data_IF_635521706316
#
_entry.id   IF_635521706316
#
_cell.length_a   1.000
_cell.length_b   1.000
_cell.length_c   1.000
_cell.angle_alpha   90.00
_cell.angle_beta   90.00
_cell.angle_gamma   90.00
#
_symmetry.space_group_name_H-M   'P 1'
#
loop_
_entity.id
_entity.type
_entity.pdbx_description
1 polymer ?
#
# COMPACT_ATOMS: atom_id res chain seq x y z
N UNK A 1 -8.19 10.00 -8.97
CA UNK A 1 -7.71 9.83 -7.50
C UNK A 1 -8.06 11.21 -6.52
N UNK A 2 -8.77 12.36 -7.31
CA UNK A 2 -8.70 13.91 -6.67
C UNK A 2 -9.73 13.42 -5.52
N UNK A 3 -9.27 14.15 -4.50
CA UNK A 3 -9.31 14.46 -3.61
C UNK A 3 -10.00 13.44 -2.66
N UNK A 4 -8.69 12.31 -2.72
CA UNK A 4 -8.83 10.88 -1.52
C UNK A 4 -6.76 11.46 -1.19
N UNK A 5 -7.44 10.82 0.16
CA UNK A 5 -6.83 10.49 1.04
C UNK A 5 -5.47 9.03 0.89
N UNK A 6 -4.27 9.05 0.49
CA UNK A 6 -3.74 8.12 0.33
C UNK A 6 -2.52 8.14 1.39
N UNK A 7 -2.31 6.79 1.97
CA UNK A 7 -1.07 6.60 2.83
C UNK A 7 -0.26 5.79 1.80
N UNK A 8 1.02 6.34 2.07
CA UNK A 8 1.71 5.34 1.49
C UNK A 8 2.82 4.61 2.52
N UNK A 9 2.98 3.40 2.68
CA UNK A 9 3.92 2.67 3.89
C UNK A 9 4.92 2.11 3.39
N UNK A 10 5.88 2.33 3.75
CA UNK A 10 7.28 1.65 2.91
C UNK A 10 7.93 1.02 3.99
N UNK A 11 8.65 0.42 3.91
CA UNK A 11 9.02 -0.94 4.52
C UNK A 11 10.64 -1.16 4.09
N UNK A 12 11.32 -2.04 4.47
CA UNK A 12 12.66 -2.27 4.64
C UNK A 12 13.29 -2.65 3.43
N UNK A 13 13.32 -2.53 2.24
CA UNK A 13 13.27 -3.12 1.23
C UNK A 13 13.62 -1.90 0.36
N UNK A 14 15.21 -2.40 -0.84
CA UNK A 14 15.65 -1.21 -1.82
C UNK A 14 14.86 -0.56 -2.34
N UNK A 15 13.61 -1.14 -2.76
CA UNK A 15 12.58 -0.53 -3.60
C UNK A 15 11.66 0.67 -2.67
N UNK A 16 12.22 0.98 -1.55
CA UNK A 16 11.84 2.56 -0.63
C UNK A 16 12.43 3.29 -1.32
N UNK A 17 13.60 3.23 -1.88
CA UNK A 17 14.33 4.89 -2.46
C UNK A 17 13.79 5.44 -3.22
N UNK A 18 12.77 4.39 -4.31
CA UNK A 18 12.41 4.97 -5.65
C UNK A 18 10.87 5.12 -5.10
N UNK A 19 10.37 5.30 -3.92
CA UNK A 19 8.78 5.58 -3.43
C UNK A 19 8.26 6.87 -4.00
N UNK A 20 9.12 7.90 -4.25
CA UNK A 20 8.58 9.68 -4.83
C UNK A 20 8.09 8.75 -6.03
N UNK A 21 8.33 8.20 -7.09
CA UNK A 21 7.80 7.81 -8.43
C UNK A 21 6.61 7.83 -8.13
N UNK A 22 5.93 6.37 -7.03
CA UNK A 22 4.56 6.28 -6.87
C UNK A 22 4.02 7.46 -6.01
N UNK A 23 4.63 8.39 -4.94
CA UNK A 23 4.10 9.99 -4.40
C UNK A 23 3.77 10.63 -5.86
N UNK A 24 4.59 11.09 -6.65
CA UNK A 24 4.55 11.66 -7.99
C UNK A 24 3.30 11.68 -8.99
N UNK A 25 2.97 10.38 -9.08
CA UNK A 25 2.30 9.62 -9.76
C UNK A 25 0.56 10.40 -8.80
N UNK A 26 0.78 9.91 -7.49
CA UNK A 26 -0.46 9.91 -6.85
C UNK A 26 -1.08 11.46 -7.05
N UNK A 27 0.31 11.99 -6.30
CA UNK A 27 -0.29 13.71 -6.91
C UNK A 27 -0.54 14.24 -8.25
N UNK A 28 -0.26 13.57 -8.93
CA UNK A 28 -0.76 13.73 -10.66
C UNK A 28 -2.17 13.34 -10.64
N UNK A 29 -2.40 12.12 -10.06
CA UNK A 29 -3.93 12.14 -10.03
C UNK A 29 -5.15 12.87 -8.84
N UNK A 30 -4.61 13.67 -8.27
CA UNK A 30 -5.19 14.69 -7.61
C UNK A 30 -5.19 13.89 -6.09
N UNK A 31 -4.62 13.36 -5.60
CA UNK A 31 -4.63 12.12 -4.24
C UNK A 31 -3.67 13.29 -2.99
N UNK A 32 -4.30 13.26 -1.79
CA UNK A 32 -3.44 13.76 -0.93
C UNK A 32 -2.35 12.67 -0.54
N UNK A 33 -0.69 12.63 -0.72
CA UNK A 33 0.02 11.89 0.03
C UNK A 33 0.36 12.15 1.33
N UNK A 34 0.01 10.90 2.01
CA UNK A 34 0.91 10.86 3.89
C UNK A 34 1.61 9.72 3.58
N UNK A 35 2.87 10.02 3.42
CA UNK A 35 4.08 9.16 3.51
C UNK A 35 4.19 8.27 5.13
N UNK A 36 4.28 6.90 5.01
CA UNK A 36 4.38 6.32 6.26
C UNK A 36 5.92 5.28 6.47
N UNK A 37 6.84 5.37 6.03
CA UNK A 37 7.76 5.11 6.24
C UNK A 37 8.02 4.33 7.82
N UNK A 38 8.46 2.81 7.25
CA UNK A 38 8.80 1.71 8.83
C UNK A 38 10.11 2.70 9.26
N UNK A 39 11.04 2.38 10.30
CA UNK A 39 12.65 2.20 11.30
C UNK A 39 13.14 1.82 10.05
N UNK A 40 12.88 0.90 9.85
CA UNK A 40 14.15 0.30 8.62
C UNK A 40 13.77 0.71 7.26
N UNK A 41 12.66 1.31 6.90
CA UNK A 41 12.74 2.13 5.68
C UNK A 41 13.36 3.31 5.76
N UNK A 42 13.25 4.17 6.83
CA UNK A 42 14.13 5.27 7.09
C UNK A 42 15.74 5.09 6.94
N UNK A 43 16.08 3.99 7.25
CA UNK A 43 17.37 4.35 7.50
C UNK A 43 18.24 3.27 5.79
N UNK A 44 17.30 3.12 4.94
CA UNK A 44 17.50 3.13 3.68
C UNK A 44 16.94 4.35 2.58
N UNK A 45 16.47 4.80 2.96
CA UNK A 45 15.68 5.89 2.20
C UNK A 45 16.58 7.30 2.47
N UNK A 46 16.68 8.32 1.35
CA UNK A 46 17.00 9.45 1.52
C UNK A 46 15.55 10.41 1.95
N UNK A 47 15.03 10.75 3.02
CA UNK A 47 13.97 11.83 3.01
C UNK A 47 13.97 12.98 2.67
N UNK A 48 15.48 13.41 2.25
CA UNK A 48 15.60 14.35 1.40
C UNK A 48 14.74 14.10 0.21
N UNK A 49 14.93 13.25 -0.54
CA UNK A 49 14.40 13.37 -1.89
C UNK A 49 12.58 13.04 -1.75
N UNK A 50 12.08 12.78 -0.46
CA UNK A 50 10.76 13.20 -0.68
C UNK A 50 10.27 14.63 0.49
N UNK A 51 10.86 15.46 0.53
CA UNK A 51 11.03 16.66 0.94
C UNK A 51 10.01 17.69 -0.24
N UNK A 52 8.87 17.40 1.02
CA UNK A 52 7.35 18.66 0.10
C UNK A 52 5.99 17.73 -0.05
N UNK A 53 6.36 16.27 0.84
CA UNK A 53 5.58 14.97 1.43
C UNK A 53 5.28 15.28 2.83
N UNK A 54 4.06 15.14 2.81
CA UNK A 54 3.87 14.93 4.61
C UNK A 54 4.15 13.14 4.99
N UNK A 55 4.62 13.60 5.82
CA UNK A 55 5.41 12.33 6.43
C UNK A 55 5.42 12.03 7.97
N UNK A 56 4.82 10.98 8.18
CA UNK A 56 4.34 10.45 9.43
C UNK A 56 4.36 9.13 10.06
N UNK A 57 5.68 9.13 11.20
CA UNK A 57 6.29 7.74 11.48
C UNK A 57 5.90 7.06 12.57
N UNK A 58 5.18 7.93 13.16
CA UNK A 58 4.62 7.46 14.69
C UNK A 58 3.70 7.92 15.22
N UNK A 59 2.97 7.23 16.45
CA UNK A 59 2.48 7.97 17.03
C UNK A 59 2.76 9.29 17.58
N UNK A 60 2.23 10.57 17.53
CA UNK A 60 2.66 11.38 18.61
C UNK A 60 1.56 11.46 19.94
N UNK A 61 2.35 11.21 21.27
CA UNK A 61 1.58 10.82 22.30
C UNK A 61 1.19 12.45 23.09
N UNK A 62 2.12 13.14 22.74
CA UNK A 62 2.02 14.41 23.74
C UNK A 62 0.26 15.19 23.72
N UNK A 63 -0.23 15.13 24.87
CA UNK A 63 -1.66 16.27 24.69
C UNK A 63 -1.57 17.18 24.51
N UNK A 64 -0.28 17.98 24.18
CA UNK A 64 0.04 18.88 23.42
C UNK A 64 0.23 19.27 22.11
N UNK A 65 0.32 17.79 21.34
CA UNK A 65 0.04 18.17 20.09
C UNK A 65 -0.94 18.40 19.49
N UNK A 66 -1.08 19.92 18.94
CA UNK A 66 -1.91 20.92 18.49
C UNK A 66 -2.47 20.23 17.63
N UNK A 67 -3.78 20.39 17.25
CA UNK A 67 -4.79 20.00 15.63
C UNK A 67 -4.18 19.87 14.56
N UNK A 68 -3.16 20.77 14.40
CA UNK A 68 -2.42 20.81 13.49
C UNK A 68 -1.34 19.56 12.69
N UNK A 69 -1.21 18.28 13.83
CA UNK A 69 -0.62 17.63 13.22
C UNK A 69 -1.56 16.13 13.04
N UNK A 70 -2.71 16.41 13.72
CA UNK A 70 -3.95 15.46 12.63
C UNK A 70 -3.39 15.12 11.04
N UNK A 71 -3.22 13.74 10.71
CA UNK A 71 -3.46 13.52 9.57
C UNK A 71 -4.59 13.72 9.19
N UNK A 72 -5.72 13.81 7.72
CA UNK A 72 -6.80 13.38 7.58
C UNK A 72 -6.91 11.86 7.38
N UNK A 73 -8.28 11.40 7.66
CA UNK A 73 -8.37 10.11 7.29
C UNK A 73 -7.85 9.69 5.90
N UNK A 74 -7.80 7.80 5.97
CA UNK A 74 -7.06 7.44 4.36
C UNK A 74 -8.84 6.99 4.23
N UNK A 75 -8.50 7.38 2.73
CA UNK A 75 -9.13 6.40 1.72
C UNK A 75 -8.89 5.12 1.40
N UNK A 76 -7.20 5.15 0.95
CA UNK A 76 -6.68 4.20 0.70
C UNK A 76 -5.05 3.97 1.52
N UNK A 77 -4.88 2.73 2.09
CA UNK A 77 -3.64 2.39 2.20
C UNK A 77 -2.72 1.73 1.14
N UNK A 78 -1.35 2.16 1.01
CA UNK A 78 -0.86 1.45 -0.35
C UNK A 78 0.91 1.01 0.70
N UNK A 79 1.26 -0.47 0.85
CA UNK A 79 2.00 -0.99 1.37
C UNK A 79 3.19 -1.19 0.41
N UNK A 80 4.24 -0.26 0.14
CA UNK A 80 4.85 -0.60 -0.94
C UNK A 80 6.22 0.13 -1.08
N UNK A 81 7.38 -0.41 -0.92
CA UNK A 81 7.17 -2.31 -0.93
C UNK A 81 7.22 -2.51 0.25
N UNK A 82 6.54 -4.38 0.31
CA UNK A 82 6.27 -4.64 1.58
C UNK A 82 7.02 -6.12 1.69
N UNK A 83 7.81 -5.56 3.01
CA UNK A 83 8.47 -7.06 2.67
C UNK A 83 8.26 -8.10 3.74
N UNK A 84 8.53 -9.16 3.52
CA UNK A 84 8.34 -10.15 3.83
C UNK A 84 7.71 -10.54 5.42
N UNK A 85 8.42 -9.65 6.27
CA UNK A 85 7.86 -9.05 7.59
C UNK A 85 6.89 -8.97 7.83
N UNK A 86 6.90 -7.72 6.99
CA UNK A 86 5.66 -6.82 6.97
C UNK A 86 4.20 -7.29 6.26
N UNK A 87 4.55 -8.33 5.05
CA UNK A 87 3.33 -9.42 4.69
C UNK A 87 3.02 -10.48 5.71
N UNK A 88 3.81 -10.88 6.22
CA UNK A 88 3.32 -12.11 7.26
C UNK A 88 3.19 -11.68 8.57
N UNK A 89 2.97 -10.22 8.59
CA UNK A 89 2.82 -9.95 9.98
C UNK A 89 1.22 -9.47 9.58
N UNK A 90 0.91 -8.37 8.70
CA UNK A 90 -0.51 -7.86 7.90
C UNK A 90 -1.25 -9.47 7.76
N UNK A 91 -0.99 -10.62 7.43
CA UNK A 91 -1.45 -11.54 7.18
C UNK A 91 -2.17 -12.32 8.45
N UNK A 92 -1.29 -12.05 9.58
CA UNK A 92 -1.50 -12.92 10.96
C UNK A 92 -2.04 -11.82 11.79
N UNK A 93 -2.30 -10.87 11.55
CA UNK A 93 -2.61 -9.68 12.41
C UNK A 93 -1.84 -9.49 13.73
N UNK A 94 -0.83 -9.19 13.56
CA UNK A 94 0.38 -8.63 14.30
C UNK A 94 0.51 -7.73 13.80
N UNK A 95 0.14 -6.61 15.12
CA UNK A 95 0.10 -5.12 14.90
C UNK A 95 1.47 -4.36 16.09
N UNK A 96 2.64 -4.74 15.82
CA UNK A 96 3.66 -4.76 16.94
C UNK A 96 4.25 -3.14 16.49
N UNK A 97 3.87 -2.21 15.17
CA UNK A 97 4.57 -1.16 15.27
C UNK A 97 3.39 -0.08 14.79
N UNK A 98 4.02 1.41 14.02
CA UNK A 98 2.55 2.10 13.77
C UNK A 98 2.05 1.86 13.01
N UNK A 99 3.26 1.34 11.86
CA UNK A 99 2.15 1.41 10.41
C UNK A 99 1.37 0.45 10.47
N UNK A 100 1.36 -0.82 11.04
CA UNK A 100 0.78 -2.18 11.01
C UNK A 100 -0.04 -2.04 12.17
N UNK A 101 -0.35 -0.77 13.16
CA UNK A 101 -1.42 -0.43 13.46
C UNK A 101 -2.69 0.17 12.81
N UNK A 102 -1.98 1.16 11.94
CA UNK A 102 -2.84 1.52 10.88
C UNK A 102 -3.76 0.69 10.27
N UNK A 103 -2.59 -0.02 9.17
CA UNK A 103 -3.12 -1.27 8.30
C UNK A 103 -4.15 -1.82 8.95
N UNK A 104 -3.95 -2.59 10.21
CA UNK A 104 -5.08 -3.34 10.48
C UNK A 104 -6.43 -2.94 11.02
N UNK A 105 -6.27 -1.60 11.82
CA UNK A 105 -7.38 -0.61 12.09
C UNK A 105 -8.01 -0.55 10.77
N UNK A 106 -7.56 0.11 9.74
CA UNK A 106 -7.51 0.22 8.25
C UNK A 106 -8.56 -1.32 7.36
N UNK A 107 -7.91 -2.40 7.74
CA UNK A 107 -8.66 -3.28 7.38
C UNK A 107 -10.31 -3.67 8.26
N UNK A 108 -10.27 -3.60 9.71
CA UNK A 108 -11.43 -3.87 10.39
C UNK A 108 -12.36 -2.57 10.14
N UNK A 109 -12.03 -1.48 9.25
CA UNK A 109 -12.82 -0.39 9.13
C UNK A 109 -13.35 -0.83 7.58
N UNK A 110 -12.81 -1.94 6.64
CA UNK A 110 -13.20 -2.33 5.32
C UNK A 110 -12.41 -1.20 4.36
N UNK A 111 -11.66 -0.22 4.96
CA UNK A 111 -10.79 0.45 4.21
C UNK A 111 -9.69 -0.56 2.84
N UNK A 112 -9.92 0.09 1.79
CA UNK A 112 -8.94 -0.68 0.81
C UNK A 112 -7.68 -0.24 0.58
N UNK A 113 -7.31 -1.71 0.85
CA UNK A 113 -5.64 -1.63 0.88
C UNK A 113 -5.08 -2.40 -0.50
N UNK A 114 -3.65 -1.91 -0.64
CA UNK A 114 -3.00 -2.29 -1.85
C UNK A 114 -1.41 -2.44 -1.43
N UNK A 115 -1.30 -3.49 -1.41
CA UNK A 115 -0.05 -4.34 -0.80
C UNK A 115 1.15 -5.08 -2.53
N UNK A 116 1.65 -4.25 -1.98
CA UNK A 116 3.17 -4.87 -3.43
C UNK A 116 4.09 -5.53 -2.95
N UNK A 117 4.58 -7.01 -2.61
CA UNK A 117 5.30 -7.70 -2.17
C UNK A 117 6.74 -7.23 -2.58
N UNK A 118 7.64 -7.51 -2.05
CA UNK A 118 9.05 -6.98 -2.66
C UNK A 118 10.15 -7.71 -1.37
N UNK A 119 10.45 -8.78 -1.75
CA UNK A 119 11.29 -9.78 -1.04
C UNK A 119 12.02 -10.67 -1.94
N UNK A 120 13.23 -11.14 -1.68
CA UNK A 120 14.14 -12.42 -2.62
C UNK A 120 13.30 -13.81 -2.83
N UNK A 121 13.60 -14.28 -3.49
CA UNK A 121 13.15 -15.82 -4.26
C UNK A 121 13.15 -16.79 -2.95
N UNK A 122 14.24 -16.61 -1.88
CA UNK A 122 14.08 -17.65 -0.75
C UNK A 122 12.55 -17.17 0.19
N UNK A 123 12.59 -16.08 0.46
CA UNK A 123 11.17 -15.65 0.73
C UNK A 123 9.64 -15.87 0.07
N UNK A 124 10.13 -15.36 -1.09
CA UNK A 124 8.56 -15.77 -1.91
C UNK A 124 8.63 -17.26 -2.01
N UNK A 125 9.79 -18.26 -1.79
CA UNK A 125 9.20 -19.61 -2.10
C UNK A 125 9.19 -20.12 -0.82
N UNK A 126 8.82 -19.54 0.44
CA UNK A 126 9.20 -19.77 1.90
C UNK A 126 7.25 -20.24 2.07
N UNK A 127 7.36 -21.63 2.92
CA UNK A 127 5.63 -22.22 2.29
C UNK A 127 4.51 -21.30 2.85
N UNK A 128 4.97 -20.38 4.22
CA UNK A 128 3.91 -19.59 4.77
C UNK A 128 3.84 -18.21 3.79
N UNK A 129 4.52 -18.19 2.94
CA UNK A 129 3.98 -16.78 1.89
C UNK A 129 3.15 -17.16 1.61
N UNK A 130 2.78 -18.41 0.61
CA UNK A 130 1.92 -19.22 -0.24
C UNK A 130 0.50 -18.99 0.58
N UNK A 131 0.39 -19.78 2.02
CA UNK A 131 -1.14 -19.43 2.76
C UNK A 131 -1.23 -17.95 3.07
N UNK A 132 0.33 -17.26 3.59
CA UNK A 132 -0.27 -15.92 3.62
C UNK A 132 -1.26 -15.14 2.48
N UNK A 133 -0.53 -15.42 1.19
CA UNK A 133 -1.02 -14.88 0.11
C UNK A 133 -2.96 -15.30 -0.18
N UNK A 134 -2.77 -16.47 0.00
CA UNK A 134 -4.26 -17.14 -0.11
C UNK A 134 -5.07 -16.32 1.00
N UNK A 135 -4.57 -16.37 2.24
CA UNK A 135 -4.84 -15.59 3.28
C UNK A 135 -5.64 -13.92 2.73
N UNK A 136 -4.51 -13.21 2.71
CA UNK A 136 -5.01 -11.66 2.07
C UNK A 136 -5.79 -11.42 1.15
N UNK A 137 -5.49 -12.64 0.56
CA UNK A 137 -6.89 -12.62 -1.20
C UNK A 137 -8.16 -12.88 -0.62
N UNK A 138 -8.36 -13.53 -0.11
CA UNK A 138 -9.34 -13.89 0.86
C UNK A 138 -9.89 -12.63 1.73
N UNK A 139 -9.66 -11.77 2.22
CA UNK A 139 -10.03 -10.28 2.44
C UNK A 139 -10.66 -9.72 1.35
N UNK A 140 -11.68 -9.27 1.64
CA UNK A 140 -12.33 -8.13 0.47
C UNK A 140 -12.08 -6.90 0.04
N UNK A 141 -11.32 -6.32 1.23
CA UNK A 141 -10.45 -5.05 0.68
C UNK A 141 -8.85 -5.35 0.63
N UNK A 142 -8.81 -6.26 0.28
CA UNK A 142 -6.97 -6.17 0.06
C UNK A 142 -6.44 -6.58 -1.53
N UNK A 143 -6.02 -5.90 -2.22
CA UNK A 143 -5.91 -6.00 -3.47
C UNK A 143 -4.01 -6.15 -3.23
N UNK A 144 -3.45 -7.44 -4.11
CA UNK A 144 -2.18 -7.68 -4.30
C UNK A 144 -1.98 -7.75 -5.53
N UNK A 145 -0.79 -6.32 -5.75
CA UNK A 145 0.11 -6.17 -7.06
C UNK A 145 0.50 -7.24 -7.02
N UNK A 146 0.56 -8.44 -7.82
CA UNK A 146 2.03 -9.52 -7.96
C UNK A 146 3.26 -9.10 -8.56
N UNK A 147 4.32 -9.77 -7.66
CA UNK A 147 5.64 -9.35 -8.22
C UNK A 147 6.52 -10.04 -9.79
N UNK A 148 7.00 -9.09 -10.04
CA UNK A 148 7.51 -9.81 -11.44
C UNK A 148 8.16 -10.89 -11.56
N UNK A 149 8.64 -11.69 -12.45
CA UNK A 149 9.49 -12.70 -12.57
C UNK A 149 10.41 -12.68 -13.93
N UNK A 150 11.73 -12.17 -13.30
CA UNK A 150 12.84 -11.90 -14.49
C UNK A 150 13.04 -12.96 -15.06
N UNK A 151 13.60 -13.49 -16.22
CA UNK A 151 13.95 -14.94 -17.10
C UNK A 151 15.14 -14.19 -17.53
N UNK A 152 16.37 -15.11 -17.18
CA UNK A 152 17.69 -14.77 -18.24
C UNK A 152 16.92 -15.13 -19.54
N UNK A 153 18.26 -14.95 -20.58
CA UNK A 153 18.00 -15.85 -22.25
C UNK A 153 18.13 -17.00 -22.11
N UNK A 154 18.52 -17.60 -21.52
CA UNK A 154 18.35 -19.26 -20.95
C UNK A 154 17.16 -20.27 -20.82
N UNK A 155 16.27 -19.18 -20.15
CA UNK A 155 14.84 -19.40 -19.44
C UNK A 155 14.94 -19.74 -18.28
N UNK A 156 15.90 -19.54 -17.53
CA UNK A 156 16.52 -19.45 -15.99
C UNK A 156 15.58 -18.66 -15.34
N UNK A 157 14.84 -18.49 -14.37
CA UNK A 157 14.81 -17.64 -13.44
C UNK A 157 15.92 -16.91 -13.02
N UNK A 158 16.12 -15.33 -13.37
CA UNK A 158 16.75 -14.04 -12.99
C UNK A 158 16.68 -13.86 -11.42
N UNK A 159 15.46 -13.42 -11.01
CA UNK A 159 15.32 -12.96 -9.79
C UNK A 159 13.71 -12.29 -9.57
N UNK A 160 13.04 -12.26 -8.66
CA UNK A 160 11.69 -11.75 -8.58
C UNK A 160 12.02 -10.18 -7.72
N UNK A 161 10.58 -9.20 -8.64
CA UNK A 161 11.46 -7.66 -8.03
C UNK A 161 9.45 -7.17 -8.02
N UNK A 162 9.42 -6.36 -7.03
CA UNK A 162 8.20 -5.88 -7.10
C UNK A 162 7.81 -5.26 -8.30
N UNK A 163 6.32 -5.34 -8.72
CA UNK A 163 5.35 -4.71 -9.29
C UNK A 163 6.02 -3.36 -9.56
N UNK A 164 5.94 -3.16 -10.96
CA UNK A 164 6.64 -1.75 -11.34
C UNK A 164 5.33 -0.46 -10.59
N UNK A 165 5.72 0.63 -10.19
CA UNK A 165 5.32 1.80 -9.34
C UNK A 165 3.53 2.27 -10.21
N UNK A 166 3.68 2.13 -11.91
CA UNK A 166 2.77 2.36 -12.55
C UNK A 166 1.30 1.19 -12.83
N UNK A 167 1.74 0.12 -12.37
CA UNK A 167 0.56 -0.85 -12.10
C UNK A 167 0.37 -1.34 -10.61
N UNK A 168 0.84 -0.49 -9.73
CA UNK A 168 0.49 0.00 -8.69
C UNK A 168 -0.73 1.07 -8.56
N UNK A 169 0.05 2.37 -9.21
CA UNK A 169 -1.13 2.91 -9.60
C UNK A 169 -2.42 2.71 -10.36
N UNK A 170 -2.19 1.94 -11.58
CA UNK A 170 -3.28 1.37 -12.08
C UNK A 170 -3.68 0.26 -11.14
N UNK A 171 -3.61 -0.45 -10.26
CA UNK A 171 -4.38 -0.75 -9.18
C UNK A 171 -5.10 -0.21 -8.02
N UNK A 172 -4.63 0.80 -8.03
CA UNK A 172 -5.61 2.00 -6.64
C UNK A 172 -6.58 2.91 -7.67
N UNK A 173 -6.17 3.04 -9.18
CA UNK A 173 -7.20 3.61 -10.10
C UNK A 173 -8.41 3.19 -10.27
N UNK A 174 -8.00 1.77 -10.62
CA UNK A 174 -9.37 0.75 -10.90
C UNK A 174 -10.21 0.75 -10.22
N UNK A 175 -10.17 0.79 -8.59
CA UNK A 175 -10.78 0.12 -7.59
C UNK A 175 -11.84 1.59 -7.91
N UNK A 176 -11.43 2.67 -8.28
CA UNK A 176 -12.24 3.76 -8.07
C UNK A 176 -13.13 4.13 -9.52
N UNK A 177 -12.43 3.49 -10.30
CA UNK A 177 -13.08 4.12 -11.57
C UNK A 177 -14.42 2.43 -11.56
N UNK A 178 -13.93 1.49 -10.85
CA UNK A 178 -15.52 0.33 -11.48
C UNK A 178 -16.48 1.02 -9.87
N UNK A 179 -15.82 1.52 -9.01
CA UNK A 179 -17.05 2.05 -8.07
C UNK A 179 -18.04 2.91 -8.77
N UNK A 180 -17.48 3.95 -9.89
CA UNK A 180 -17.99 5.16 -10.23
C UNK A 180 -18.86 4.52 -11.27
N UNK A 181 -18.75 3.79 -11.55
CA UNK A 181 -19.93 3.14 -12.80
C UNK A 181 -20.80 1.72 -11.92
N UNK A 182 -20.77 1.28 -10.74
CA UNK A 182 -21.59 0.64 -9.88
C UNK A 182 -22.66 1.63 -8.96
N UNK A 183 -22.19 2.69 -9.04
CA UNK A 183 -23.29 3.95 -8.71
C UNK A 183 -24.10 4.34 -9.51
N UNK A 184 -23.79 4.57 -11.00
CA UNK A 184 -24.34 4.68 -11.70
C UNK A 184 -25.53 4.06 -12.16
N UNK A 185 -25.22 2.37 -11.38
CA UNK A 185 -26.46 1.42 -11.94
C UNK A 185 -27.65 1.82 -10.80
N UNK A 186 -27.47 2.25 -9.90
CA UNK A 186 -29.12 2.83 -8.28
C UNK A 186 -29.80 3.44 -9.11
N UNK A 187 -30.06 4.60 -10.53
CA UNK A 187 -30.96 5.29 -10.38
C UNK A 187 -31.71 4.09 -11.95
N UNK A 188 -32.18 2.91 -11.41
CA UNK A 188 -33.40 3.04 -12.13
C UNK A 188 -34.61 2.73 -11.34
N UNK A 189 -35.46 3.36 -10.88
CA UNK A 189 -36.96 3.73 -10.32
C UNK A 189 -37.66 2.98 -10.95
N UNK A 190 -37.93 1.72 -10.60
CA UNK A 190 -38.85 0.91 -10.45
C UNK A 190 -40.85 1.51 -10.66
N UNK A 191 -40.73 2.76 -10.59
CA UNK A 191 -41.86 2.71 -10.36
C UNK A 191 -42.93 3.36 -12.03
N UNK A 192 -42.84 2.21 -12.54
CA UNK A 192 -44.06 2.34 -13.15
C UNK A 192 -44.19 0.67 -14.18
N UNK A 193 -44.72 -0.06 -13.37
CA UNK A 193 -45.62 -0.92 -13.88
C UNK A 193 -47.65 -1.81 -13.50
#
# INVERSE_FOLDING_TARGET
LKGKVVYVVTTGANKSKDVKILLDYLKAEGATCILMPTATSCSIMDLKTVEGYQIKKNYTFNRTDSINERIPEEDVIVVAPCTFNTFSKIANGIADNYQLSIIHAAIGYGKYIVIAPSMNQGYFNHPITRENFAKLNSFGNISIVYPEYIYKEDGTLDRITMAPWEKILDNICHRYTKIRYSDKRVDYDMTDI
#
